data_IF_788728504379
#
_entry.id   IF_788728504379
#
_cell.length_a   1.000
_cell.length_b   1.000
_cell.length_c   1.000
_cell.angle_alpha   90.00
_cell.angle_beta   90.00
_cell.angle_gamma   90.00
#
_symmetry.space_group_name_H-M   'P 1'
#
loop_
_entity.id
_entity.type
_entity.pdbx_description
1 polymer ?
#
# COMPACT_ATOMS: atom_id res chain seq x y z
N UNK A 1 -17.71 28.24 64.85
CA UNK A 1 -18.88 28.13 63.49
C UNK A 1 -17.11 27.08 61.88
N UNK A 2 -17.34 25.64 62.25
CA UNK A 2 -18.34 25.65 61.02
C UNK A 2 -17.42 25.57 59.64
N UNK A 3 -16.95 24.54 59.25
CA UNK A 3 -18.08 23.02 59.19
C UNK A 3 -16.90 22.62 58.13
N UNK A 4 -16.68 21.05 58.53
CA UNK A 4 -15.71 20.31 58.15
C UNK A 4 -16.80 19.76 57.13
N UNK A 5 -16.78 19.67 55.80
CA UNK A 5 -17.72 19.13 54.66
C UNK A 5 -16.74 17.75 54.47
N UNK A 6 -17.25 16.53 54.38
CA UNK A 6 -16.98 15.46 54.31
C UNK A 6 -17.50 14.80 52.55
N UNK A 7 -16.46 15.09 51.66
CA UNK A 7 -16.72 14.89 50.09
C UNK A 7 -16.97 13.21 50.23
N UNK A 8 -17.98 12.75 50.22
CA UNK A 8 -18.17 10.95 49.82
C UNK A 8 -17.79 10.66 48.20
N UNK A 9 -16.31 10.39 48.12
CA UNK A 9 -16.30 9.88 46.76
C UNK A 9 -17.00 8.45 46.27
N UNK A 10 -18.41 8.26 46.18
CA UNK A 10 -19.01 7.32 45.48
C UNK A 10 -18.21 6.77 44.06
N UNK A 11 -17.33 6.31 44.49
CA UNK A 11 -16.56 4.91 43.09
C UNK A 11 -17.70 4.37 42.22
N UNK A 12 -18.25 4.56 41.69
CA UNK A 12 -19.11 3.31 40.88
C UNK A 12 -18.01 2.87 39.91
N UNK A 13 -17.54 1.64 40.38
CA UNK A 13 -16.86 0.72 39.74
C UNK A 13 -18.01 -0.32 38.65
N UNK A 14 -17.88 0.61 37.57
CA UNK A 14 -18.64 0.06 36.34
C UNK A 14 -17.94 -1.22 35.73
N UNK A 15 -18.41 -2.62 36.26
CA UNK A 15 -17.99 -3.57 35.77
C UNK A 15 -18.09 -3.88 34.33
N UNK A 16 -17.14 -3.75 33.45
CA UNK A 16 -17.17 -3.94 32.00
C UNK A 16 -16.73 -5.24 31.83
N UNK A 17 -18.08 -5.60 31.52
CA UNK A 17 -18.61 -6.81 30.72
C UNK A 17 -17.46 -7.48 29.72
N UNK A 18 -16.78 -8.57 30.23
CA UNK A 18 -15.80 -9.21 29.35
C UNK A 18 -16.02 -9.45 28.36
N UNK A 19 -15.34 -8.65 27.09
CA UNK A 19 -15.81 -8.91 25.53
C UNK A 19 -15.74 -10.28 25.43
N UNK A 20 -16.88 -10.97 24.67
CA UNK A 20 -16.66 -12.03 24.03
C UNK A 20 -15.34 -12.22 22.90
N UNK A 21 -14.38 -12.91 23.00
CA UNK A 21 -13.46 -13.41 22.15
C UNK A 21 -13.71 -15.20 21.27
N UNK A 22 -13.61 -14.40 20.00
CA UNK A 22 -13.50 -16.11 19.19
C UNK A 22 -12.43 -16.27 18.34
N UNK A 23 -11.87 -17.46 17.90
CA UNK A 23 -10.67 -17.29 17.23
C UNK A 23 -11.74 -18.13 16.20
N UNK A 24 -10.88 -17.53 14.90
CA UNK A 24 -11.41 -17.42 13.55
C UNK A 24 -10.08 -17.55 12.15
N UNK A 25 -10.70 -19.43 11.67
CA UNK A 25 -9.28 -19.44 10.57
C UNK A 25 -9.55 -18.21 8.83
N UNK A 26 -8.60 -17.78 8.81
CA UNK A 26 -8.69 -17.38 7.24
C UNK A 26 -9.33 -17.84 6.37
N UNK A 27 -10.03 -16.79 5.29
CA UNK A 27 -11.16 -17.64 4.54
C UNK A 27 -12.59 -18.06 4.57
N UNK A 28 -12.87 -17.86 6.03
CA UNK A 28 -13.74 -18.91 6.49
C UNK A 28 -14.59 -17.50 7.46
N UNK A 29 -16.02 -17.64 6.91
CA UNK A 29 -16.91 -16.53 7.44
C UNK A 29 -17.24 -16.60 8.83
N UNK A 30 -16.72 -15.47 9.35
CA UNK A 30 -17.49 -15.34 11.02
C UNK A 30 -18.71 -14.08 11.56
N UNK A 31 -19.33 -14.55 12.08
CA UNK A 31 -20.42 -12.93 12.94
C UNK A 31 -19.59 -12.87 13.65
N UNK A 32 -19.31 -10.93 14.13
CA UNK A 32 -19.23 -10.84 15.03
C UNK A 32 -20.16 -9.97 15.13
N UNK A 33 -20.81 -9.62 16.69
CA UNK A 33 -21.21 -8.05 17.46
C UNK A 33 -20.59 -6.93 17.87
N UNK A 34 -21.21 -5.97 18.00
CA UNK A 34 -20.08 -4.72 18.74
C UNK A 34 -19.65 -5.24 20.18
N UNK A 35 -18.32 -4.96 19.71
CA UNK A 35 -17.64 -5.30 21.08
C UNK A 35 -16.82 -7.11 21.15
N UNK A 36 -17.79 -7.35 19.99
CA UNK A 36 -16.79 -8.78 20.45
C UNK A 36 -15.76 -8.49 19.74
N UNK A 37 -14.78 -9.68 19.75
CA UNK A 37 -13.54 -9.60 19.44
C UNK A 37 -13.13 -10.89 18.32
N UNK A 38 -12.88 -11.09 17.19
CA UNK A 38 -12.32 -12.70 16.50
C UNK A 38 -10.91 -12.31 16.68
N UNK A 39 -10.04 -13.04 16.69
CA UNK A 39 -8.62 -13.40 16.84
C UNK A 39 -8.40 -14.43 15.86
N UNK A 40 -7.04 -14.27 14.76
CA UNK A 40 -6.91 -14.68 13.94
C UNK A 40 -5.14 -15.01 13.67
N UNK A 41 -4.34 -15.96 12.95
CA UNK A 41 -3.40 -15.71 13.07
C UNK A 41 -2.30 -15.87 14.43
N UNK A 42 -2.50 -16.86 15.09
CA UNK A 42 -2.37 -17.04 16.39
C UNK A 42 -2.44 -16.41 17.57
N UNK A 43 -3.21 -15.20 17.05
CA UNK A 43 -3.80 -14.26 18.24
C UNK A 43 -3.25 -13.29 17.55
N UNK A 44 -2.28 -13.01 16.71
CA UNK A 44 -1.71 -11.73 16.34
C UNK A 44 -2.71 -10.53 15.50
N UNK A 45 -3.55 -11.26 14.91
CA UNK A 45 -4.41 -10.42 14.49
C UNK A 45 -5.17 -10.30 15.26
N UNK A 46 -6.47 -9.04 15.70
CA UNK A 46 -7.81 -9.23 16.32
C UNK A 46 -8.42 -8.20 15.21
N UNK A 47 -10.44 -8.11 14.90
CA UNK A 47 -10.80 -7.37 14.38
C UNK A 47 -12.02 -7.81 15.34
N UNK A 48 -12.37 -6.25 15.70
CA UNK A 48 -13.38 -5.85 16.85
C UNK A 48 -14.64 -4.88 16.32
N UNK A 49 -15.66 -5.42 16.48
CA UNK A 49 -16.61 -4.18 15.69
C UNK A 49 -16.80 -3.22 17.01
N UNK A 50 -16.30 -1.74 16.27
CA UNK A 50 -16.48 -0.97 17.74
C UNK A 50 -17.67 -0.25 17.48
N UNK A 51 -18.92 -0.22 16.09
CA UNK A 51 -19.74 1.02 15.82
C UNK A 51 -20.71 0.13 14.56
N UNK A 52 -21.75 0.23 15.05
CA UNK A 52 -22.69 0.47 13.50
C UNK A 52 -23.39 1.50 13.45
N UNK A 53 -23.19 2.33 11.47
CA UNK A 53 -23.72 3.10 11.01
C UNK A 53 -25.42 1.98 10.51
N UNK A 54 -26.43 2.88 10.64
CA UNK A 54 -27.71 2.88 10.21
C UNK A 54 -28.28 3.97 9.63
N UNK A 55 -27.68 4.81 8.75
CA UNK A 55 -28.47 5.53 8.14
C UNK A 55 -29.13 5.90 6.88
N UNK A 56 -30.39 4.41 7.05
CA UNK A 56 -31.00 4.20 5.36
C UNK A 56 -31.63 5.63 4.59
N UNK A 57 -31.49 5.05 3.37
CA UNK A 57 -32.13 6.42 2.66
C UNK A 57 -33.54 6.49 2.73
N UNK A 58 -34.25 7.53 3.20
CA UNK A 58 -35.88 7.64 3.35
C UNK A 58 -36.47 7.17 2.36
N UNK A 59 -37.34 6.92 2.20
CA UNK A 59 -38.42 6.27 1.28
C UNK A 59 -38.65 7.18 -0.11
N UNK A 60 -38.21 6.94 -1.06
CA UNK A 60 -38.85 8.45 -2.52
C UNK A 60 -37.07 9.16 -2.00
N UNK A 61 -36.19 8.98 -1.46
CA UNK A 61 -35.49 10.00 -1.32
C UNK A 61 -34.00 9.27 -2.71
N UNK A 62 -33.39 10.14 -3.32
CA UNK A 62 -31.87 9.74 -3.99
C UNK A 62 -31.10 10.58 -3.48
N UNK A 63 -30.52 9.10 -2.24
CA UNK A 63 -29.23 9.34 -1.59
C UNK A 63 -28.41 8.49 -2.72
N UNK A 64 -26.99 9.87 -2.58
CA UNK A 64 -25.76 9.31 -2.89
C UNK A 64 -24.86 8.24 -2.25
N UNK A 65 -25.27 7.76 -1.04
CA UNK A 65 -24.43 6.78 -0.17
C UNK A 65 -26.17 6.67 0.74
N UNK A 66 -25.65 5.52 0.94
CA UNK A 66 -26.99 4.71 1.90
C UNK A 66 -25.57 4.29 2.71
N UNK A 67 -26.03 5.38 4.38
CA UNK A 67 -25.32 5.52 5.50
C UNK A 67 -25.19 4.02 6.43
N UNK A 68 -24.44 2.99 5.37
CA UNK A 68 -24.98 1.99 6.20
C UNK A 68 -23.72 1.16 6.37
N UNK A 69 -22.82 1.06 7.12
CA UNK A 69 -21.54 1.06 7.43
C UNK A 69 -21.45 -0.05 8.92
N UNK A 70 -20.03 -1.10 9.15
CA UNK A 70 -19.40 -1.81 9.86
C UNK A 70 -18.43 -1.03 10.49
N UNK A 71 -18.45 -0.54 11.61
CA UNK A 71 -16.82 -0.12 11.60
C UNK A 71 -16.39 -1.05 12.88
N UNK A 72 -15.37 -1.06 12.04
CA UNK A 72 -14.33 -2.08 13.22
C UNK A 72 -12.85 -1.57 13.00
N UNK A 73 -12.25 -1.87 14.41
CA UNK A 73 -10.79 -1.73 14.22
C UNK A 73 -10.15 -3.38 14.05
N UNK A 74 -8.97 -3.24 13.10
CA UNK A 74 -7.83 -4.49 12.73
C UNK A 74 -6.82 -3.56 13.73
N UNK A 75 -6.25 -4.76 14.59
CA UNK A 75 -5.19 -4.98 15.10
C UNK A 75 -4.10 -5.66 14.74
N UNK A 76 -2.93 -5.45 14.85
CA UNK A 76 -1.68 -6.53 14.46
C UNK A 76 -0.76 -5.96 15.62
N UNK A 77 -0.38 -7.02 16.34
CA UNK A 77 0.47 -6.97 17.51
C UNK A 77 0.53 -6.02 18.71
N UNK A 78 -1.34 -6.05 18.82
CA UNK A 78 -1.49 -5.12 19.58
C UNK A 78 -1.61 -3.68 19.46
N UNK A 79 -1.24 -3.69 17.72
CA UNK A 79 -1.12 -1.63 17.59
C UNK A 79 -2.25 -2.15 16.32
N UNK A 80 -3.44 -0.89 17.12
CA UNK A 80 -4.19 -0.67 15.66
C UNK A 80 -4.04 -0.31 14.25
N UNK A 81 -4.50 -1.15 13.25
CA UNK A 81 -3.63 -0.64 11.92
C UNK A 81 -4.76 0.15 11.27
N UNK A 82 -4.59 1.53 10.86
CA UNK A 82 -5.44 2.63 10.30
C UNK A 82 -6.12 1.79 9.09
N UNK A 83 -7.57 2.36 9.46
CA UNK A 83 -8.55 2.03 7.96
C UNK A 83 -7.77 2.55 6.91
N UNK A 84 -7.85 1.64 6.12
CA UNK A 84 -7.48 2.03 4.20
C UNK A 84 -5.55 1.90 4.49
N UNK A 85 -5.21 1.20 5.22
CA UNK A 85 -3.55 1.55 5.63
C UNK A 85 -3.59 0.72 4.01
N UNK A 86 -2.36 0.89 3.41
CA UNK A 86 -1.94 0.13 1.75
C UNK A 86 -1.23 -0.78 2.07
N UNK A 87 -0.85 -1.00 3.63
CA UNK A 87 0.42 -1.85 4.08
C UNK A 87 -0.34 -2.53 5.32
N UNK A 88 -1.92 -2.81 4.68
CA UNK A 88 -2.99 -3.81 5.81
C UNK A 88 -2.61 -5.32 5.87
N UNK A 89 -2.12 -5.86 7.19
CA UNK A 89 -1.58 -6.81 7.34
C UNK A 89 -2.69 -8.44 6.82
N UNK A 90 -3.55 -7.75 6.49
CA UNK A 90 -4.96 -9.07 6.43
C UNK A 90 -5.90 -8.15 5.47
N UNK A 91 -6.65 -8.89 4.63
CA UNK A 91 -7.66 -8.47 3.59
C UNK A 91 -8.76 -8.96 4.89
N UNK A 92 -9.21 -7.66 5.23
CA UNK A 92 -11.14 -7.46 5.62
C UNK A 92 -11.73 -7.46 4.72
N UNK A 93 -12.39 -8.36 4.44
CA UNK A 93 -14.15 -8.01 3.90
C UNK A 93 -15.36 -8.62 4.32
N UNK A 94 -16.56 -7.26 4.79
CA UNK A 94 -17.65 -7.36 4.95
C UNK A 94 -18.66 -8.25 4.07
N UNK A 95 -18.82 -9.43 4.28
CA UNK A 95 -19.71 -10.44 3.50
C UNK A 95 -21.60 -9.81 3.85
N UNK A 96 -21.75 -9.37 5.06
CA UNK A 96 -23.22 -9.11 5.38
C UNK A 96 -23.29 -8.64 6.73
N UNK A 97 -23.98 -7.51 6.81
CA UNK A 97 -24.24 -7.38 7.54
C UNK A 97 -26.01 -6.48 7.95
N UNK A 98 -26.63 -6.69 9.09
CA UNK A 98 -27.78 -6.12 9.41
C UNK A 98 -27.47 -4.43 9.41
N UNK A 99 -26.44 -3.88 9.58
CA UNK A 99 -25.90 -2.29 9.86
C UNK A 99 -26.17 -2.21 11.48
N UNK A 100 -26.84 -3.33 12.02
CA UNK A 100 -27.54 -2.60 13.81
C UNK A 100 -26.82 -3.74 14.84
N UNK A 101 -26.45 -4.81 14.66
CA UNK A 101 -25.92 -5.53 15.77
C UNK A 101 -25.34 -6.73 15.17
N UNK A 102 -25.46 -7.07 14.18
CA UNK A 102 -23.64 -7.94 13.11
C UNK A 102 -23.49 -7.50 12.72
N UNK A 103 -22.18 -8.28 12.01
CA UNK A 103 -21.63 -8.28 10.48
C UNK A 103 -20.75 -9.58 10.39
N UNK A 104 -21.11 -10.19 9.08
CA UNK A 104 -20.36 -11.39 8.97
C UNK A 104 -19.26 -10.82 8.18
N UNK A 105 -17.87 -11.59 8.48
CA UNK A 105 -16.65 -11.03 8.33
C UNK A 105 -15.65 -12.39 7.34
N UNK A 106 -15.20 -11.65 6.54
CA UNK A 106 -14.05 -12.99 6.24
C UNK A 106 -12.24 -11.83 6.28
N UNK A 107 -11.69 -12.97 7.29
CA UNK A 107 -10.56 -12.21 6.76
C UNK A 107 -9.72 -13.28 6.29
N UNK A 108 -8.85 -12.62 5.07
CA UNK A 108 -8.10 -13.44 4.50
C UNK A 108 -6.57 -13.36 4.45
N UNK A 109 -5.50 -14.14 4.81
CA UNK A 109 -4.29 -13.43 4.11
C UNK A 109 -3.68 -13.25 3.11
N UNK A 110 -3.53 -11.68 2.89
CA UNK A 110 -3.39 -11.28 1.40
C UNK A 110 -2.71 -12.20 0.59
N UNK A 111 -0.94 -12.65 1.04
CA UNK A 111 -0.40 -13.49 0.26
C UNK A 111 -1.22 -14.93 -0.25
N UNK A 112 -1.88 -15.99 0.83
CA UNK A 112 -2.76 -16.93 0.25
C UNK A 112 -3.81 -16.53 -0.85
N UNK A 113 -4.44 -15.48 -0.41
CA UNK A 113 -5.42 -14.72 -1.32
C UNK A 113 -4.92 -14.90 -3.09
N UNK A 114 -3.23 -14.27 -2.98
CA UNK A 114 -3.12 -14.41 -4.65
C UNK A 114 -2.77 -15.45 -4.89
N UNK A 115 -2.66 -16.88 -4.08
CA UNK A 115 -2.36 -18.37 -4.37
C UNK A 115 -3.78 -19.13 -5.30
N UNK A 116 -4.92 -18.38 -5.15
CA UNK A 116 -6.82 -18.36 -5.18
C UNK A 116 -6.64 -18.81 -7.30
N UNK A 117 -7.05 -20.15 -7.58
CA UNK A 117 -7.11 -20.36 -8.95
C UNK A 117 -7.49 -19.52 -9.97
N UNK A 118 -7.20 -18.18 -10.15
CA UNK A 118 -7.79 -17.44 -10.99
C UNK A 118 -6.57 -17.20 -11.86
N UNK A 119 -6.95 -17.91 -12.88
CA UNK A 119 -6.00 -18.28 -14.44
C UNK A 119 -5.46 -16.94 -14.96
N UNK A 120 -3.89 -17.02 -14.76
CA UNK A 120 -3.15 -15.73 -14.91
C UNK A 120 -2.81 -14.74 -14.80
N UNK A 121 -3.74 -14.85 -13.08
CA UNK A 121 -3.21 -13.51 -12.39
C UNK A 121 -2.50 -13.73 -11.19
N UNK A 122 -1.62 -14.37 -10.63
CA UNK A 122 -1.07 -14.59 -9.31
C UNK A 122 0.12 -13.44 -9.00
N UNK A 123 0.76 -13.50 -10.97
CA UNK A 123 1.97 -12.55 -10.79
C UNK A 123 1.62 -11.43 -10.86
N UNK A 124 0.61 -10.92 -11.19
CA UNK A 124 0.12 -9.31 -11.03
C UNK A 124 -0.47 -9.15 -9.28
N UNK A 125 -1.35 -9.86 -8.87
CA UNK A 125 -1.68 -10.28 -7.40
C UNK A 125 -0.43 -9.87 -6.94
N UNK A 126 0.82 -10.79 -6.89
CA UNK A 126 1.72 -10.63 -6.28
C UNK A 126 3.03 -9.20 -5.86
N UNK A 127 2.84 -8.64 -7.61
CA UNK A 127 3.34 -7.55 -7.80
C UNK A 127 2.29 -6.20 -7.37
N UNK A 128 1.01 -6.44 -7.08
CA UNK A 128 0.74 -5.49 -6.06
C UNK A 128 0.61 -5.57 -5.07
N UNK A 129 0.62 -6.61 -4.30
CA UNK A 129 0.57 -6.93 -3.21
C UNK A 129 1.75 -6.72 -2.73
N UNK A 130 3.17 -6.90 -3.12
CA UNK A 130 4.79 -6.32 -2.92
C UNK A 130 4.64 -4.88 -2.27
N UNK A 131 4.06 -3.92 -3.79
CA UNK A 131 3.99 -2.98 -3.49
C UNK A 131 3.17 -1.82 -2.54
N UNK A 132 1.98 -2.22 -2.27
CA UNK A 132 1.02 -2.46 -1.35
C UNK A 132 2.17 -2.14 0.48
N UNK A 133 2.69 -3.54 0.43
CA UNK A 133 3.34 -3.89 1.23
C UNK A 133 4.98 -3.51 1.59
N UNK A 134 5.33 -2.64 0.85
CA UNK A 134 6.92 -2.27 0.52
C UNK A 134 8.00 -3.51 0.67
N UNK A 135 7.35 -4.83 0.09
CA UNK A 135 7.97 -5.89 0.61
C UNK A 135 8.72 -6.73 -0.85
N UNK A 136 10.27 -6.53 -1.27
CA UNK A 136 10.77 -7.31 -2.37
C UNK A 136 10.57 -8.52 -1.92
N UNK A 137 10.62 -9.67 -1.35
CA UNK A 137 10.30 -10.68 -0.75
C UNK A 137 9.29 -11.22 -1.83
N UNK A 138 8.25 -10.69 -1.60
CA UNK A 138 7.28 -10.87 -2.66
C UNK A 138 7.26 -11.07 -4.21
N UNK A 139 7.87 -10.20 -4.95
CA UNK A 139 8.13 -10.26 -5.97
C UNK A 139 8.74 -11.53 -6.41
N UNK A 140 10.07 -11.64 -5.81
CA UNK A 140 10.82 -13.24 -5.75
C UNK A 140 9.86 -14.67 -5.94
N UNK A 141 8.71 -14.57 -5.37
CA UNK A 141 7.82 -15.20 -5.52
C UNK A 141 6.90 -15.37 -7.02
N UNK A 142 7.09 -14.41 -7.73
CA UNK A 142 6.67 -14.59 -9.14
C UNK A 142 7.74 -15.70 -10.31
N UNK A 143 6.61 -16.36 -10.74
CA UNK A 143 7.25 -17.26 -11.70
C UNK A 143 7.67 -16.48 -13.13
N UNK A 144 7.19 -15.79 -13.82
CA UNK A 144 7.00 -14.95 -14.56
C UNK A 144 8.62 -13.78 -14.71
N UNK A 145 9.64 -14.07 -15.19
CA UNK A 145 10.43 -13.21 -15.43
C UNK A 145 10.30 -11.97 -15.31
N UNK A 146 9.48 -11.48 -16.12
CA UNK A 146 9.01 -9.96 -16.68
C UNK A 146 8.21 -9.11 -15.41
N UNK A 147 7.08 -9.90 -15.14
CA UNK A 147 6.47 -9.42 -14.19
C UNK A 147 6.99 -9.66 -12.96
N UNK A 148 7.92 -10.60 -12.47
CA UNK A 148 9.10 -9.84 -11.35
C UNK A 148 9.93 -8.97 -11.68
N UNK A 149 10.63 -8.78 -12.81
CA UNK A 149 11.27 -7.83 -13.26
C UNK A 149 10.67 -5.96 -13.05
N UNK A 150 9.16 -6.00 -13.47
CA UNK A 150 8.24 -4.71 -13.07
C UNK A 150 8.17 -5.13 -11.38
N UNK A 151 8.24 -5.88 -11.25
CA UNK A 151 7.43 -5.92 -9.47
C UNK A 151 8.61 -5.01 -8.54
N UNK A 152 9.91 -5.71 -9.37
CA UNK A 152 11.54 -5.19 -8.52
C UNK A 152 11.71 -3.85 -8.90
N UNK A 153 11.18 -3.11 -9.97
CA UNK A 153 11.35 -2.00 -10.57
C UNK A 153 10.58 -1.05 -10.18
N UNK A 154 9.30 -1.23 -10.10
CA UNK A 154 8.06 -0.16 -9.37
C UNK A 154 8.33 -0.34 -7.77
N UNK A 155 9.21 -1.19 -7.25
CA UNK A 155 9.26 -1.10 -5.68
C UNK A 155 10.73 -0.51 -5.46
N UNK A 156 11.93 -0.69 -6.37
CA UNK A 156 13.12 0.41 -6.36
C UNK A 156 12.50 1.54 -7.06
N UNK A 157 11.40 1.94 -7.36
CA UNK A 157 11.04 3.68 -7.49
C UNK A 157 10.07 4.38 -6.55
N UNK A 158 9.33 3.15 -6.06
CA UNK A 158 8.26 3.90 -4.87
C UNK A 158 9.31 4.12 -3.97
N UNK A 159 10.28 2.69 -3.32
CA UNK A 159 11.66 2.94 -1.99
C UNK A 159 12.26 3.85 -2.01
N UNK A 160 12.60 4.27 -3.41
CA UNK A 160 13.88 4.97 -3.40
C UNK A 160 15.21 4.02 -3.62
N UNK A 161 15.03 2.66 -3.93
CA UNK A 161 16.48 1.78 -3.82
C UNK A 161 17.01 1.08 -4.75
N UNK A 162 18.17 1.41 -5.36
CA UNK A 162 18.39 1.08 -6.30
C UNK A 162 19.11 -0.41 -6.26
N UNK A 163 19.17 -0.66 -5.13
CA UNK A 163 19.72 -2.22 -4.91
C UNK A 163 18.89 -3.43 -5.30
N UNK A 164 17.63 -2.82 -5.49
CA UNK A 164 16.30 -3.52 -5.94
C UNK A 164 16.78 -4.12 -7.31
N UNK A 165 17.28 -3.22 -8.53
CA UNK A 165 17.22 -3.39 -9.61
C UNK A 165 18.51 -4.55 -10.21
N UNK A 166 19.30 -4.39 -9.05
CA UNK A 166 20.35 -5.45 -9.94
C UNK A 166 19.69 -7.17 -10.01
N UNK A 167 18.24 -7.32 -9.27
CA UNK A 167 17.47 -8.37 -9.73
C UNK A 167 16.37 -8.30 -10.92
N UNK A 168 16.88 -7.06 -11.58
CA UNK A 168 15.81 -6.83 -12.71
C UNK A 168 16.53 -7.46 -14.37
N UNK A 169 16.42 -8.37 -14.86
CA UNK A 169 16.66 -8.68 -16.13
C UNK A 169 16.87 -7.80 -17.21
N UNK A 170 15.53 -7.22 -17.65
CA UNK A 170 15.25 -6.29 -18.46
C UNK A 170 14.67 -5.26 -17.50
N UNK A 171 15.93 -4.31 -17.62
CA UNK A 171 15.67 -2.64 -17.04
C UNK A 171 14.54 -2.04 -17.86
N UNK A 172 13.45 -1.41 -17.71
CA UNK A 172 12.69 -0.70 -18.47
C UNK A 172 12.64 1.58 -17.98
N UNK A 173 12.44 1.61 -17.08
CA UNK A 173 12.37 2.89 -16.81
C UNK A 173 13.26 3.18 -15.44
N UNK A 174 13.07 3.08 -14.30
CA UNK A 174 13.43 3.25 -13.34
C UNK A 174 15.16 2.78 -13.07
N UNK A 175 15.23 1.44 -13.24
CA UNK A 175 16.17 0.57 -13.14
C UNK A 175 17.45 1.03 -14.59
N UNK A 176 16.32 1.68 -15.60
CA UNK A 176 17.90 2.40 -16.56
C UNK A 176 17.96 3.44 -16.24
N UNK A 177 17.45 4.36 -15.74
CA UNK A 177 17.77 5.45 -14.98
C UNK A 177 18.50 5.38 -13.92
N UNK A 178 18.69 4.57 -12.79
CA UNK A 178 19.70 4.42 -12.10
C UNK A 178 21.20 3.64 -12.55
N UNK A 179 21.22 2.90 -13.71
CA UNK A 179 22.20 2.24 -14.28
C UNK A 179 22.57 3.54 -15.15
N UNK A 180 21.95 4.12 -16.19
CA UNK A 180 22.97 5.43 -16.72
C UNK A 180 23.05 6.41 -16.22
N UNK A 181 22.43 7.16 -14.87
CA UNK A 181 23.10 8.00 -13.54
C UNK A 181 24.75 7.27 -12.62
N UNK A 182 24.62 6.04 -12.48
CA UNK A 182 25.42 5.18 -12.21
C UNK A 182 26.44 5.22 -12.89
N UNK A 183 26.55 4.86 -14.40
CA UNK A 183 27.74 4.98 -15.18
C UNK A 183 28.14 6.68 -16.24
N UNK A 184 27.09 7.42 -15.90
CA UNK A 184 27.21 8.56 -16.29
C UNK A 184 26.54 8.58 -18.12
N UNK A 185 25.84 7.47 -18.32
CA UNK A 185 25.40 7.29 -19.71
C UNK A 185 24.31 7.92 -19.96
N UNK A 186 24.52 8.64 -20.11
CA UNK A 186 23.56 9.80 -21.30
C UNK A 186 22.59 9.45 -22.27
N UNK A 187 23.32 8.31 -23.32
CA UNK A 187 22.81 7.43 -24.45
C UNK A 187 21.74 6.04 -23.74
N UNK A 188 22.17 5.84 -22.46
CA UNK A 188 21.00 4.58 -21.69
C UNK A 188 19.71 5.50 -21.59
N UNK A 189 19.97 6.60 -21.24
CA UNK A 189 18.51 7.70 -21.43
C UNK A 189 17.52 7.67 -22.05
N UNK A 190 17.85 7.31 -23.19
CA UNK A 190 17.23 7.26 -25.04
C UNK A 190 16.25 6.06 -25.00
N UNK A 191 16.82 4.95 -23.94
CA UNK A 191 15.92 3.27 -23.57
C UNK A 191 14.90 4.06 -22.49
N UNK A 192 14.90 5.19 -21.89
CA UNK A 192 13.99 4.90 -21.48
C UNK A 192 12.21 5.59 -22.02
N UNK A 193 11.49 4.61 -22.17
CA UNK A 193 10.14 5.24 -22.63
C UNK A 193 9.23 6.02 -22.74
N UNK A 194 8.87 6.62 -21.12
CA UNK A 194 8.35 7.57 -20.14
C UNK A 194 9.33 8.62 -20.30
N UNK A 195 8.59 9.35 -20.82
CA UNK A 195 9.17 10.72 -21.10
C UNK A 195 9.55 11.80 -19.89
N UNK A 196 8.70 11.75 -19.01
CA UNK A 196 9.12 12.53 -17.92
C UNK A 196 10.65 11.40 -16.74
N UNK A 197 10.72 10.37 -17.31
CA UNK A 197 11.86 9.62 -16.76
C UNK A 197 13.03 9.78 -17.19
N UNK A 198 12.86 9.85 -18.62
CA UNK A 198 13.87 10.32 -19.70
C UNK A 198 14.48 11.66 -19.57
N UNK A 199 13.45 12.59 -19.64
CA UNK A 199 13.64 13.85 -18.85
C UNK A 199 14.52 14.18 -18.08
N UNK A 200 13.96 13.29 -16.76
CA UNK A 200 14.61 13.72 -15.95
C UNK A 200 15.74 12.84 -15.74
N UNK A 201 16.33 11.91 -16.61
CA UNK A 201 17.81 11.16 -16.50
C UNK A 201 18.49 12.00 -17.26
N UNK A 202 17.86 12.90 -18.44
CA UNK A 202 19.14 13.76 -19.37
C UNK A 202 19.39 14.49 -18.37
N UNK A 203 18.17 15.96 -17.74
CA UNK A 203 18.64 17.00 -17.20
C UNK A 203 19.58 16.20 -15.88
N UNK A 204 19.26 15.59 -14.96
CA UNK A 204 20.05 15.20 -13.88
C UNK A 204 21.55 15.17 -14.27
N UNK A 205 21.92 13.72 -15.44
CA UNK A 205 23.31 13.88 -15.77
C UNK A 205 24.06 14.45 -16.39
N UNK A 206 22.92 15.48 -17.02
CA UNK A 206 23.68 16.80 -17.23
C UNK A 206 24.20 17.80 -16.87
N UNK A 207 23.51 17.93 -15.38
CA UNK A 207 23.56 18.66 -14.09
C UNK A 207 24.53 18.69 -12.98
N UNK A 208 24.50 17.33 -12.52
CA UNK A 208 24.69 16.53 -11.46
C UNK A 208 26.33 15.86 -11.61
N UNK A 209 26.76 15.63 -12.70
CA UNK A 209 28.01 14.87 -13.04
C UNK A 209 29.09 15.69 -13.50
N UNK A 210 29.04 16.47 -13.17
CA UNK A 210 30.47 18.26 -12.83
C UNK A 210 30.79 18.00 -14.26
N UNK A 211 29.89 17.26 -15.52
CA UNK A 211 30.05 17.64 -16.61
C UNK A 211 29.20 19.21 -17.38
N UNK A 212 28.38 19.52 -16.47
CA UNK A 212 27.85 20.67 -16.84
C UNK A 212 26.95 20.47 -18.29
N UNK A 213 26.74 21.29 -18.65
CA UNK A 213 25.89 21.53 -19.88
C UNK A 213 27.11 20.92 -21.32
N UNK A 214 28.44 21.11 -21.38
CA UNK A 214 29.55 20.45 -21.59
C UNK A 214 29.29 18.84 -21.70
N UNK A 215 28.82 18.47 -21.36
CA UNK A 215 28.60 17.31 -21.02
C UNK A 215 27.68 16.45 -22.11
N UNK A 216 26.94 17.34 -22.38
CA UNK A 216 25.86 17.30 -23.97
C UNK A 216 26.66 17.43 -25.16
N UNK A 217 27.86 18.17 -25.27
CA UNK A 217 28.23 17.97 -26.16
C UNK A 217 29.63 16.93 -26.40
N UNK A 218 29.48 16.16 -25.73
CA UNK A 218 30.04 14.75 -26.29
C UNK A 218 29.14 13.54 -26.84
N UNK A 219 28.42 14.36 -26.57
CA UNK A 219 27.46 13.12 -27.65
C UNK A 219 27.10 13.13 -28.69
N UNK A 220 26.51 12.59 -29.81
CA UNK A 220 26.29 12.59 -31.44
C UNK A 220 25.49 13.79 -31.74
N UNK A 221 25.62 14.45 -32.77
CA UNK A 221 25.05 16.18 -32.87
C UNK A 221 23.62 15.74 -32.25
N UNK A 222 22.59 14.84 -32.89
CA UNK A 222 21.08 14.90 -32.81
C UNK A 222 20.89 14.53 -31.10
N UNK A 223 21.65 13.71 -30.55
CA UNK A 223 21.74 13.68 -28.84
C UNK A 223 22.06 15.03 -28.47
N UNK A 224 23.08 15.42 -28.39
CA UNK A 224 23.75 16.50 -27.94
C UNK A 224 22.26 17.98 -27.98
N UNK A 225 22.05 17.79 -29.20
CA UNK A 225 21.06 18.87 -29.67
C UNK A 225 20.30 19.09 -28.39
N UNK A 226 19.08 17.64 -28.37
CA UNK A 226 18.04 17.58 -27.39
C UNK A 226 18.44 17.44 -26.40
N UNK A 227 19.68 16.92 -25.55
CA UNK A 227 20.09 16.70 -24.53
C UNK A 227 19.90 18.65 -24.09
N UNK A 228 20.95 19.68 -24.95
CA UNK A 228 20.62 21.17 -24.76
C UNK A 228 19.04 21.90 -24.69
N UNK A 229 18.37 21.47 -25.65
CA UNK A 229 16.88 21.38 -25.64
C UNK A 229 16.22 20.97 -24.02
N UNK A 230 16.81 20.26 -23.72
CA UNK A 230 15.79 19.28 -22.69
C UNK A 230 16.56 20.40 -21.31
N UNK A 231 17.86 20.14 -21.01
CA UNK A 231 18.50 20.82 -20.15
C UNK A 231 18.19 22.62 -20.04
N UNK A 232 18.22 23.71 -20.94
CA UNK A 232 18.06 24.74 -21.07
C UNK A 232 16.54 25.25 -20.85
N UNK A 233 15.82 24.09 -20.87
CA UNK A 233 14.47 23.88 -20.96
C UNK A 233 13.85 24.97 -22.14
N UNK A 234 11.69 25.08 -22.08
CA UNK A 234 11.21 26.08 -23.13
C UNK A 234 11.82 26.94 -22.88
N UNK A 235 12.87 27.88 -23.51
CA UNK A 235 13.07 28.86 -23.55
C UNK A 235 14.22 29.21 -21.97
N UNK A 236 15.12 29.63 -22.59
CA UNK A 236 16.44 30.22 -21.17
C UNK A 236 16.28 31.58 -20.60
#
# INVERSE_FOLDING_TARGET
>A
MTSRLAAVLLSFLATAAAAKTIDVEFGKEFRLKKGEIARFDGGRGTLRITNFINSPCPKGARCVWSGLAAHYELTQDGKAVPPNARDAPYDVTVKDSDYKSFAVFIVDDPEAACSRPKAGHRGECLRSLARRRAAPALCRKIDDERTRGLCLEDLAEELKDAALCAGVAAPTQYCLYVKAKKNGDLAACDAITTWNSRVRCIKELSTEGGGGPRSCSELAPEAAKRCLEIALGPNP
#
